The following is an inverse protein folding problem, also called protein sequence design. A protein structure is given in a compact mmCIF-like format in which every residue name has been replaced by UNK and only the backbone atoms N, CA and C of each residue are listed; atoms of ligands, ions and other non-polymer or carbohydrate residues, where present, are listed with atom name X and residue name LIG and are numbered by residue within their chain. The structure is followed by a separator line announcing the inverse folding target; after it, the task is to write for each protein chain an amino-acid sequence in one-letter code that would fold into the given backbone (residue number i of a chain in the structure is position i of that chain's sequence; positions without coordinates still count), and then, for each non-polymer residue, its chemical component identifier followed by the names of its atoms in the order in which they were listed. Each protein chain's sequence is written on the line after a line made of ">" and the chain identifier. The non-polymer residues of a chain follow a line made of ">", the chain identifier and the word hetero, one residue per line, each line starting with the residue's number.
data_IF_163364497048
#
_entry.id   IF_163364497048
#
_cell.length_a   1.000
_cell.length_b   1.000
_cell.length_c   1.000
_cell.angle_alpha   90.00
_cell.angle_beta   90.00
_cell.angle_gamma   90.00
#
_symmetry.space_group_name_H-M   'P 1'
#
loop_
_entity.id
_entity.type
_entity.pdbx_description
1 polymer ?
#
# COMPACT_ATOMS: atom_id res chain seq x y z
N UNK A 1 -27.80 -11.57 -18.35
CA UNK A 1 -29.36 -11.35 -18.65
C UNK A 1 -30.11 -10.79 -19.70
N UNK A 2 -30.70 -11.28 -20.83
CA UNK A 2 -31.11 -10.39 -21.80
C UNK A 2 -32.22 -9.94 -21.12
N UNK A 3 -32.59 -8.24 -21.18
CA UNK A 3 -33.84 -8.13 -20.63
C UNK A 3 -34.28 -6.83 -21.86
N UNK A 4 -35.39 -6.58 -21.91
CA UNK A 4 -36.16 -6.64 -23.53
C UNK A 4 -36.63 -5.29 -22.64
N UNK A 5 -36.19 -4.08 -23.61
CA UNK A 5 -36.55 -2.56 -23.64
C UNK A 5 -37.28 -2.35 -24.07
N UNK A 6 -38.27 -1.17 -23.68
CA UNK A 6 -39.43 -0.92 -24.12
C UNK A 6 -39.20 -0.16 -25.18
N UNK A 7 -40.60 0.23 -25.72
CA UNK A 7 -40.13 1.31 -27.17
C UNK A 7 -39.74 2.76 -26.96
N UNK A 8 -39.21 3.03 -25.56
CA UNK A 8 -39.09 4.34 -25.37
C UNK A 8 -37.63 4.68 -25.31
N UNK A 9 -36.72 3.77 -25.79
CA UNK A 9 -35.14 4.14 -25.72
C UNK A 9 -34.53 3.99 -26.49
N UNK A 10 -34.27 4.89 -27.35
CA UNK A 10 -33.66 5.38 -28.65
C UNK A 10 -31.85 5.47 -28.45
N UNK A 11 -31.35 5.64 -27.18
CA UNK A 11 -30.02 6.24 -27.35
C UNK A 11 -29.14 4.85 -26.42
N UNK A 12 -29.35 3.93 -26.94
CA UNK A 12 -28.81 2.41 -26.36
C UNK A 12 -27.17 2.98 -26.40
N UNK A 13 -26.49 3.54 -27.62
CA UNK A 13 -25.28 3.79 -27.50
C UNK A 13 -24.56 4.23 -26.08
N UNK A 14 -25.42 4.98 -25.82
CA UNK A 14 -24.85 5.98 -24.52
C UNK A 14 -24.94 5.19 -22.88
N UNK A 15 -25.35 4.33 -23.29
CA UNK A 15 -25.49 3.30 -22.11
C UNK A 15 -24.23 2.01 -22.08
N UNK A 16 -23.66 1.88 -23.21
CA UNK A 16 -22.46 1.50 -23.13
C UNK A 16 -21.12 1.72 -22.59
N UNK A 17 -20.74 0.90 -21.27
CA UNK A 17 -19.40 1.41 -20.73
C UNK A 17 -19.92 2.11 -19.35
N UNK A 18 -21.60 2.59 -19.21
CA UNK A 18 -21.71 3.30 -18.39
C UNK A 18 -22.82 2.55 -16.92
N UNK A 19 -22.67 2.68 -16.30
CA UNK A 19 -23.58 2.65 -15.20
C UNK A 19 -24.98 3.47 -14.95
N UNK A 20 -25.66 2.63 -14.95
CA UNK A 20 -26.88 3.11 -14.77
C UNK A 20 -28.24 2.70 -13.57
N UNK A 21 -28.93 3.27 -12.84
CA UNK A 21 -30.34 2.47 -12.94
C UNK A 21 -31.37 2.35 -13.48
N UNK A 22 -31.71 1.32 -13.81
CA UNK A 22 -32.80 0.48 -14.08
C UNK A 22 -33.95 0.54 -13.62
N UNK A 23 -35.52 0.89 -14.37
CA UNK A 23 -36.69 1.31 -13.47
C UNK A 23 -37.21 -0.06 -14.37
N UNK A 24 -37.88 -1.04 -13.96
CA UNK A 24 -38.40 -2.08 -14.45
C UNK A 24 -39.97 -1.99 -13.58
N UNK A 25 -40.68 -2.25 -15.56
CA UNK A 25 -42.12 -2.73 -15.10
C UNK A 25 -42.88 -3.87 -16.15
N UNK A 26 -43.29 -4.96 -15.80
CA UNK A 26 -43.51 -6.06 -16.38
C UNK A 26 -42.55 -6.65 -17.11
N UNK A 27 -41.33 -7.13 -16.24
CA UNK A 27 -40.41 -7.38 -16.69
C UNK A 27 -39.61 -7.01 -18.31
N UNK A 28 -39.66 -5.31 -18.39
CA UNK A 28 -39.20 -4.60 -19.65
C UNK A 28 -38.69 -3.40 -18.74
N UNK A 29 -37.48 -3.03 -19.31
CA UNK A 29 -37.05 -1.62 -18.96
C UNK A 29 -37.83 -0.26 -19.49
N UNK A 30 -38.36 0.58 -18.25
CA UNK A 30 -38.99 1.49 -18.15
C UNK A 30 -38.42 3.22 -18.56
N UNK A 31 -37.30 3.06 -17.50
CA UNK A 31 -36.92 4.19 -17.72
C UNK A 31 -35.38 3.49 -17.55
N UNK A 32 -34.25 4.79 -18.13
CA UNK A 32 -32.33 4.12 -17.66
C UNK A 32 -32.10 5.66 -17.61
N UNK A 33 -31.33 5.86 -15.66
CA UNK A 33 -31.10 6.81 -15.04
C UNK A 33 -29.36 6.56 -15.50
N UNK A 34 -28.60 7.30 -16.10
CA UNK A 34 -27.10 7.20 -16.25
C UNK A 34 -26.69 8.48 -15.33
N UNK A 35 -25.47 7.05 -14.54
CA UNK A 35 -24.84 7.87 -13.73
C UNK A 35 -23.23 7.66 -14.39
N UNK A 36 -22.94 9.55 -14.74
CA UNK A 36 -21.94 9.72 -15.79
C UNK A 36 -20.22 10.48 -14.85
N UNK A 37 -20.50 10.93 -13.91
CA UNK A 37 -20.04 11.45 -13.00
C UNK A 37 -18.73 10.47 -12.53
N UNK A 38 -17.87 10.59 -12.31
CA UNK A 38 -16.42 9.77 -12.70
C UNK A 38 -15.53 10.50 -11.52
N UNK A 39 -14.83 10.11 -10.67
CA UNK A 39 -13.86 10.29 -10.06
C UNK A 39 -12.45 9.29 -9.96
N UNK A 40 -11.43 10.11 -10.58
CA UNK A 40 -10.35 9.38 -10.68
C UNK A 40 -9.14 9.82 -10.17
N UNK A 41 -8.43 9.56 -9.15
CA UNK A 41 -7.42 10.06 -7.48
C UNK A 41 -7.20 9.09 -6.98
N UNK A 42 -6.19 9.14 -6.42
CA UNK A 42 -5.19 8.19 -5.82
C UNK A 42 -5.61 7.78 -4.21
N UNK A 43 -6.34 6.70 -4.01
CA UNK A 43 -6.73 6.01 -2.50
C UNK A 43 -5.67 6.29 -1.81
N UNK A 44 -6.26 7.37 -0.49
CA UNK A 44 -5.58 7.66 0.34
C UNK A 44 -5.67 6.51 1.59
N UNK A 45 -7.08 6.33 2.05
CA UNK A 45 -7.58 5.16 3.01
C UNK A 45 -9.04 4.61 2.42
N UNK A 46 -9.13 3.30 2.53
CA UNK A 46 -10.12 2.63 2.72
C UNK A 46 -10.87 1.95 4.20
N UNK A 47 -12.54 2.72 4.35
CA UNK A 47 -12.90 2.23 5.48
C UNK A 47 -14.56 1.27 5.25
N UNK A 48 -14.89 0.61 6.12
CA UNK A 48 -16.28 0.06 5.47
C UNK A 48 -17.54 0.79 4.86
N UNK A 49 -16.91 1.66 4.86
CA UNK A 49 -17.96 2.55 5.08
C UNK A 49 -18.10 4.19 3.74
N UNK A 50 -16.50 3.70 3.26
CA UNK A 50 -16.49 4.65 2.04
C UNK A 50 -14.87 4.49 1.53
N UNK A 51 -14.57 5.40 1.39
CA UNK A 51 -12.75 5.82 0.70
C UNK A 51 -12.60 7.19 0.55
N UNK A 52 -11.67 7.43 1.49
CA UNK A 52 -10.87 9.25 0.68
C UNK A 52 -9.74 8.82 0.04
N UNK A 53 -10.31 10.16 -0.90
CA UNK A 53 -8.92 10.42 -2.46
C UNK A 53 -9.02 11.60 -2.07
N UNK A 54 -7.45 11.54 -2.86
CA UNK A 54 -6.76 12.80 -3.30
C UNK A 54 -7.43 14.16 -3.22
N UNK A 55 -7.40 14.93 -2.88
CA UNK A 55 -8.33 16.13 -3.39
C UNK A 55 -9.66 16.32 -2.71
N UNK A 56 -10.48 15.12 -2.92
CA UNK A 56 -11.65 15.28 -2.84
C UNK A 56 -12.50 14.76 -1.23
N UNK A 57 -10.97 14.29 -0.40
CA UNK A 57 -11.65 13.59 0.86
C UNK A 57 -12.43 11.99 1.17
N UNK A 58 -13.05 12.66 2.09
CA UNK A 58 -14.04 11.04 2.35
C UNK A 58 -15.25 10.93 1.18
N UNK A 59 -15.11 9.88 0.70
CA UNK A 59 -16.80 9.70 -0.10
C UNK A 59 -17.15 8.71 0.37
N UNK A 60 -18.64 8.08 1.24
CA UNK A 60 -18.94 7.07 1.47
C UNK A 60 -19.30 6.23 0.35
N UNK A 61 -19.74 4.87 0.70
CA UNK A 61 -20.68 4.22 -0.53
C UNK A 61 -21.98 4.03 -0.35
N UNK A 62 -22.48 4.01 -1.60
CA UNK A 62 -24.14 3.69 -1.95
C UNK A 62 -24.51 2.42 -1.12
N UNK A 63 -25.21 2.25 -0.62
CA UNK A 63 -25.70 0.88 -0.23
C UNK A 63 -26.14 -0.20 -1.82
N UNK A 64 -25.29 -1.29 -1.65
CA UNK A 64 -25.09 -2.18 -3.07
C UNK A 64 -24.18 -1.74 -4.07
N UNK A 65 -23.17 -0.79 -3.66
CA UNK A 65 -22.02 0.06 -4.21
C UNK A 65 -21.50 -1.68 -5.07
N UNK A 66 -21.30 -1.46 -6.45
CA UNK A 66 -20.86 -2.65 -7.60
C UNK A 66 -18.95 -1.95 -7.21
N UNK A 67 -18.14 -3.30 -7.61
CA UNK A 67 -16.73 -3.91 -7.21
C UNK A 67 -16.51 -4.25 -8.62
N UNK A 68 -15.87 -3.75 -9.77
CA UNK A 68 -15.80 -4.51 -10.74
C UNK A 68 -14.49 -4.32 -11.48
N UNK A 69 -14.09 -5.31 -11.72
CA UNK A 69 -12.63 -5.22 -12.81
C UNK A 69 -13.46 -4.77 -14.29
N UNK A 70 -12.79 -3.89 -14.81
CA UNK A 70 -13.24 -3.73 -16.33
C UNK A 70 -12.12 -3.87 -17.17
N UNK A 71 -11.15 -3.40 -16.99
CA UNK A 71 -10.33 -4.32 -18.06
C UNK A 71 -9.92 -6.17 -18.46
N UNK A 72 -9.20 -6.13 -19.52
CA UNK A 72 -9.60 -7.91 -19.96
C UNK A 72 -10.65 -8.53 -19.93
N UNK A 73 -11.14 -9.05 -18.72
CA UNK A 73 -12.77 -10.02 -19.00
C UNK A 73 -13.20 -8.49 -17.38
N UNK A 74 -14.90 -8.76 -17.43
CA UNK A 74 -15.43 -8.45 -16.70
C UNK A 74 -15.51 -8.96 -15.66
N UNK A 75 -15.04 -8.64 -14.55
CA UNK A 75 -14.68 -9.26 -13.01
C UNK A 75 -15.78 -8.92 -12.03
N UNK A 76 -16.57 -9.54 -11.10
CA UNK A 76 -16.91 -9.04 -9.69
C UNK A 76 -15.59 -8.90 -8.86
N UNK A 77 -15.30 -7.81 -8.46
CA UNK A 77 -14.62 -7.45 -6.99
C UNK A 77 -15.28 -7.40 -5.93
N UNK A 78 -14.44 -7.12 -4.84
CA UNK A 78 -14.74 -6.70 -3.31
C UNK A 78 -14.45 -5.50 -3.02
N UNK A 79 -14.70 -4.73 -1.82
CA UNK A 79 -13.87 -3.38 -1.13
C UNK A 79 -12.38 -3.83 -1.03
N UNK A 80 -12.37 -4.73 -0.16
CA UNK A 80 -11.08 -5.65 -0.31
C UNK A 80 -10.05 -5.34 -1.41
N UNK A 81 -10.61 -5.08 -2.67
CA UNK A 81 -9.68 -5.12 -3.87
C UNK A 81 -9.29 -3.95 -4.05
N UNK A 82 -10.07 -2.52 -3.52
CA UNK A 82 -9.17 -1.46 -3.70
C UNK A 82 -7.77 -1.13 -3.03
N UNK A 83 -6.74 -0.79 -3.87
CA UNK A 83 -5.84 -0.54 -3.27
C UNK A 83 -5.28 1.01 -3.17
N UNK A 84 -4.97 1.19 -2.01
CA UNK A 84 -4.74 2.08 -0.96
C UNK A 84 -3.08 2.61 -1.56
N UNK A 85 -3.06 4.07 -2.53
CA UNK A 85 -1.95 4.34 -2.54
C UNK A 85 -2.20 4.95 -4.37
N UNK A 86 -3.11 3.76 -4.97
CA UNK A 86 -2.99 4.26 -6.38
C UNK A 86 -4.22 4.52 -6.87
N UNK A 87 -3.99 4.58 -7.97
CA UNK A 87 -5.17 5.60 -8.89
C UNK A 87 -5.97 4.70 -9.98
N UNK A 88 -5.65 3.49 -10.14
CA UNK A 88 -6.04 2.68 -10.53
C UNK A 88 -7.65 2.23 -10.87
N UNK A 89 -8.70 3.14 -9.74
CA UNK A 89 -9.72 2.74 -9.94
C UNK A 89 -10.67 4.04 -10.37
N UNK A 90 -11.59 4.13 -11.12
CA UNK A 90 -12.74 4.70 -11.42
C UNK A 90 -13.75 4.62 -10.39
N UNK A 91 -14.07 6.12 -9.65
CA UNK A 91 -15.27 5.50 -8.42
C UNK A 91 -16.16 6.61 -9.46
N UNK A 92 -17.52 5.96 -9.30
CA UNK A 92 -18.49 6.57 -9.96
C UNK A 92 -19.67 6.89 -9.34
N UNK A 93 -19.82 8.20 -9.09
CA UNK A 93 -20.43 9.24 -8.19
C UNK A 93 -21.53 9.47 -8.33
N UNK A 94 -22.57 9.32 -7.47
CA UNK A 94 -24.08 9.65 -7.97
C UNK A 94 -24.65 10.34 -6.12
N UNK A 95 -24.95 11.91 -6.45
CA UNK A 95 -25.52 12.24 -4.70
C UNK A 95 -24.90 11.95 -3.93
N UNK A 96 -23.64 12.76 -3.88
CA UNK A 96 -22.47 12.39 -2.84
C UNK A 96 -21.82 11.48 -2.40
N UNK A 97 -22.23 9.82 -3.27
CA UNK A 97 -22.64 8.61 -2.52
C UNK A 97 -21.15 7.98 -4.02
N UNK A 98 -20.57 7.25 -3.15
CA UNK A 98 -20.10 5.98 -4.70
C UNK A 98 -20.75 5.07 -5.09
N UNK A 99 -21.53 4.91 -5.84
CA UNK A 99 -22.52 4.16 -6.83
C UNK A 99 -21.54 2.44 -7.23
N UNK A 100 -20.10 2.96 -7.90
CA UNK A 100 -19.62 1.66 -8.29
C UNK A 100 -17.85 2.28 -8.23
N UNK A 101 -17.37 1.15 -8.13
CA UNK A 101 -16.02 1.22 -8.04
C UNK A 101 -15.47 0.12 -9.12
N UNK A 102 -14.57 0.76 -10.17
CA UNK A 102 -14.17 0.18 -11.69
C UNK A 102 -13.35 0.24 -11.48
N UNK A 103 -12.11 -1.32 -11.66
CA UNK A 103 -10.69 -1.47 -11.41
C UNK A 103 -10.18 -1.13 -12.89
N UNK A 104 -9.84 -0.29 -13.37
CA UNK A 104 -9.70 0.04 -14.79
C UNK A 104 -8.31 -0.37 -15.91
N UNK A 105 -8.02 -0.46 -14.92
CA UNK A 105 -6.20 -0.54 -15.61
C UNK A 105 -5.27 -1.86 -14.52
N UNK A 106 -4.08 -2.53 -15.02
CA UNK A 106 -3.63 -3.82 -14.20
C UNK A 106 -2.71 -2.74 -12.95
N UNK A 107 -2.74 -3.14 -12.25
CA UNK A 107 -1.74 -3.08 -10.93
C UNK A 107 0.07 -2.75 -11.27
N UNK A 108 0.50 -1.76 -11.28
CA UNK A 108 2.19 -1.36 -11.38
C UNK A 108 2.24 -1.08 -9.89
N UNK A 109 3.24 -2.06 -9.01
CA UNK A 109 3.95 -1.87 -7.51
C UNK A 109 4.81 -0.91 -7.84
N UNK A 110 4.90 0.95 -8.11
CA UNK A 110 5.99 1.41 -8.01
C UNK A 110 6.23 2.15 -6.69
N UNK A 111 5.61 2.19 -5.85
CA UNK A 111 5.65 2.81 -4.50
C UNK A 111 4.78 1.56 -2.86
N UNK A 112 5.46 1.52 -1.98
CA UNK A 112 4.90 0.95 -1.24
C UNK A 112 4.50 2.52 -0.20
N UNK A 113 3.53 1.95 1.00
CA UNK A 113 3.26 3.16 2.06
C UNK A 113 3.66 1.93 3.54
N UNK A 114 4.22 2.35 4.33
CA UNK A 114 4.80 1.86 5.47
C UNK A 114 4.59 2.29 6.40
N UNK A 115 3.75 1.97 7.27
CA UNK A 115 3.41 2.33 8.64
C UNK A 115 4.02 2.28 10.11
N UNK A 116 4.71 3.64 10.01
CA UNK A 116 5.88 3.36 11.11
C UNK A 116 5.45 3.55 12.38
N UNK A 117 5.91 2.08 13.22
CA UNK A 117 5.61 2.30 15.04
C UNK A 117 6.40 3.03 15.54
N UNK A 118 5.99 2.91 16.94
CA UNK A 118 6.59 3.75 18.03
C UNK A 118 8.30 3.12 18.40
N UNK A 119 9.00 3.57 18.92
CA UNK A 119 10.58 3.39 19.03
C UNK A 119 10.61 2.26 19.33
N UNK A 120 9.63 0.89 19.95
CA UNK A 120 9.55 -0.22 20.73
C UNK A 120 8.64 -1.10 19.47
N UNK A 121 8.17 -0.68 18.76
CA UNK A 121 7.60 -1.74 17.82
C UNK A 121 6.23 -2.26 18.77
N UNK A 122 5.34 -1.24 19.60
CA UNK A 122 4.26 -1.95 20.66
C UNK A 122 3.39 -1.16 20.04
N UNK A 123 2.97 -0.21 19.48
CA UNK A 123 2.32 0.70 18.71
C UNK A 123 2.45 1.14 17.63
N UNK A 124 0.99 1.30 16.54
CA UNK A 124 1.15 2.59 15.65
C UNK A 124 0.38 3.83 15.71
N UNK A 125 0.44 4.05 16.92
CA UNK A 125 0.07 5.59 17.66
C UNK A 125 0.88 6.17 17.85
N UNK A 126 1.45 7.63 18.12
CA UNK A 126 2.21 8.30 18.48
C UNK A 126 1.52 9.59 19.12
N UNK A 127 1.71 9.91 20.73
CA UNK A 127 1.77 11.03 21.27
C UNK A 127 1.94 12.00 20.97
N UNK A 128 2.99 12.32 19.59
CA UNK A 128 3.19 13.23 18.99
C UNK A 128 4.57 13.08 18.10
N UNK A 129 4.75 13.36 16.70
CA UNK A 129 5.88 13.47 15.54
C UNK A 129 6.51 14.57 15.74
N UNK A 130 7.98 14.48 15.74
CA UNK A 130 8.66 15.13 15.60
C UNK A 130 9.73 15.41 14.29
N UNK A 131 9.54 16.43 13.63
CA UNK A 131 9.84 16.10 12.19
C UNK A 131 11.15 17.07 11.69
N UNK A 132 12.58 16.71 11.09
CA UNK A 132 13.32 17.64 10.47
C UNK A 132 13.98 17.25 9.18
N UNK A 133 14.41 17.89 8.18
CA UNK A 133 15.00 17.84 7.32
C UNK A 133 16.13 18.64 7.11
N UNK A 134 17.58 18.16 6.67
CA UNK A 134 18.55 18.73 5.92
C UNK A 134 18.53 19.97 5.17
N UNK A 135 17.09 20.12 4.46
CA UNK A 135 16.64 20.75 2.97
C UNK A 135 15.43 21.53 3.47
N UNK A 136 15.05 22.08 2.65
CA UNK A 136 13.86 22.70 2.65
C UNK A 136 12.22 21.15 2.83
N UNK A 137 11.59 21.55 3.42
CA UNK A 137 9.97 20.91 3.24
C UNK A 137 8.96 21.37 2.87
N UNK A 138 7.77 20.84 2.38
CA UNK A 138 6.77 21.46 2.20
C UNK A 138 5.33 20.75 2.99
N UNK A 139 4.81 20.89 3.40
CA UNK A 139 3.97 20.40 4.74
C UNK A 139 2.42 21.04 3.67
N UNK A 140 1.66 20.23 3.43
CA UNK A 140 0.30 20.23 2.48
C UNK A 140 -0.49 19.24 3.44
N UNK A 141 -1.93 20.30 3.42
CA UNK A 141 -3.35 19.98 4.33
C UNK A 141 -4.47 20.63 3.90
N UNK A 142 -5.69 19.87 3.21
CA UNK A 142 -6.68 20.34 2.54
C UNK A 142 -6.08 20.98 1.31
N UNK A 143 -6.78 22.32 1.00
CA UNK A 143 -5.71 22.95 -0.03
C UNK A 143 -4.75 23.77 0.36
N UNK A 144 -4.39 24.09 1.31
CA UNK A 144 -3.25 24.84 2.08
C UNK A 144 -1.84 24.26 1.85
N UNK A 145 -1.13 24.97 1.88
CA UNK A 145 0.77 24.12 1.94
C UNK A 145 1.34 25.88 3.25
N UNK A 146 2.68 24.84 3.07
CA UNK A 146 3.48 25.72 4.19
C UNK A 146 4.80 25.35 3.74
N UNK A 147 5.52 25.97 3.86
CA UNK A 147 6.98 25.86 3.30
C UNK A 147 7.77 26.19 4.94
N UNK A 148 8.78 24.76 5.30
CA UNK A 148 9.78 24.64 6.38
C UNK A 148 11.08 25.01 5.94
N UNK A 149 11.63 25.78 6.16
CA UNK A 149 13.21 25.57 6.21
C UNK A 149 14.03 24.59 6.48
N UNK A 150 15.13 24.62 6.22
CA UNK A 150 16.28 23.74 6.14
C UNK A 150 16.89 23.57 7.63
N UNK A 151 16.97 22.42 8.05
CA UNK A 151 17.30 22.21 9.62
C UNK A 151 16.22 22.59 10.74
N UNK A 152 15.06 23.49 10.37
CA UNK A 152 14.31 23.51 10.98
C UNK A 152 13.31 21.93 11.65
N UNK A 153 13.41 22.09 13.14
CA UNK A 153 12.17 21.27 13.46
C UNK A 153 11.01 21.73 13.69
N UNK A 154 10.27 20.42 13.67
CA UNK A 154 8.35 20.90 13.56
C UNK A 154 7.55 19.56 14.19
N UNK A 155 7.26 19.97 15.57
CA UNK A 155 6.50 19.23 16.47
C UNK A 155 5.01 19.01 15.70
N UNK A 156 4.32 17.72 15.59
CA UNK A 156 2.91 17.81 15.34
C UNK A 156 2.36 16.86 16.27
N UNK A 157 0.75 17.22 17.17
CA UNK A 157 0.47 16.74 17.98
C UNK A 157 -1.00 16.47 18.50
N UNK A 158 -1.46 15.34 18.22
CA UNK A 158 -3.22 15.28 18.45
C UNK A 158 -3.36 17.00 18.70
N UNK A 159 -4.80 17.30 18.12
CA UNK A 159 -5.09 18.50 17.56
C UNK A 159 -5.18 18.90 17.11
N UNK A 160 -3.59 19.00 16.16
CA UNK A 160 -3.18 20.40 15.24
C UNK A 160 -3.96 20.51 14.35
N UNK A 161 -4.62 21.61 14.38
CA UNK A 161 -5.98 22.50 13.28
C UNK A 161 -5.39 21.48 11.82
N UNK A 162 -4.50 21.36 10.89
CA UNK A 162 -4.27 20.81 9.84
C UNK A 162 -4.63 19.87 9.92
N UNK A 163 -4.83 18.69 10.63
CA UNK A 163 -5.19 17.17 10.80
C UNK A 163 -6.52 17.32 10.81
N UNK A 164 -7.48 18.71 10.71
CA UNK A 164 -8.94 18.39 11.05
C UNK A 164 -9.32 18.43 9.82
N UNK A 165 -8.83 18.60 8.39
CA UNK A 165 -9.16 19.21 7.46
C UNK A 165 -8.76 17.64 6.02
N UNK A 166 -7.92 16.51 6.96
CA UNK A 166 -7.65 14.88 6.76
C UNK A 166 -6.21 15.15 6.64
N UNK A 167 -5.66 14.59 5.76
CA UNK A 167 -3.85 14.42 5.72
C UNK A 167 -3.14 15.49 6.37
N UNK A 168 -2.04 15.22 7.35
CA UNK A 168 -1.01 16.25 6.51
C UNK A 168 0.18 15.54 6.03
N UNK A 169 0.35 16.20 5.00
CA UNK A 169 1.64 15.56 4.22
C UNK A 169 3.17 16.55 3.98
N UNK A 170 3.93 16.03 4.51
CA UNK A 170 5.01 16.39 4.30
C UNK A 170 6.19 16.01 3.18
N UNK A 171 6.47 16.61 2.42
CA UNK A 171 6.92 16.51 1.06
C UNK A 171 8.65 17.42 1.32
N UNK A 172 10.01 16.27 1.39
CA UNK A 172 11.21 17.01 1.34
C UNK A 172 11.49 17.62 0.21
N UNK A 173 12.41 18.27 -0.16
CA UNK A 173 12.88 19.16 -1.40
C UNK A 173 13.61 17.59 -1.83
N UNK A 174 13.79 17.85 -3.18
CA UNK A 174 14.29 16.81 -3.89
C UNK A 174 15.47 16.29 -3.30
N UNK A 175 15.94 14.85 -3.55
CA UNK A 175 16.77 14.57 -3.32
C UNK A 175 17.29 14.37 -1.57
N UNK A 176 16.19 14.69 -0.74
CA UNK A 176 16.21 15.04 0.95
C UNK A 176 15.30 13.94 1.22
N UNK A 177 16.41 14.03 2.96
CA UNK A 177 15.50 12.97 3.41
C UNK A 177 14.95 13.64 5.16
N UNK A 178 13.68 12.76 5.59
CA UNK A 178 13.28 13.39 6.34
C UNK A 178 13.52 12.43 7.78
N UNK A 179 14.51 13.47 8.57
CA UNK A 179 14.46 13.35 10.10
C UNK A 179 12.80 12.44 10.76
N UNK A 180 12.68 11.32 11.03
CA UNK A 180 11.70 11.77 12.32
C UNK A 180 12.55 11.22 14.33
N UNK A 181 12.62 12.44 14.45
CA UNK A 181 13.40 12.86 15.60
C UNK A 181 12.70 12.14 17.13
N UNK A 182 11.73 11.94 16.70
CA UNK A 182 10.54 11.49 17.65
C UNK A 182 10.86 9.49 17.74
N UNK A 183 11.41 9.32 16.88
CA UNK A 183 11.35 8.12 16.24
C UNK A 183 13.29 7.33 16.73
N UNK A 184 13.33 6.49 17.34
CA UNK A 184 14.67 5.67 17.32
C UNK A 184 14.52 4.24 17.00
N UNK A 185 15.58 4.10 16.45
CA UNK A 185 16.06 2.66 16.33
C UNK A 185 17.13 1.59 16.93
N UNK A 186 17.01 1.37 18.05
CA UNK A 186 17.93 1.26 19.22
C UNK A 186 19.01 2.61 19.14
N UNK A 187 20.00 2.84 18.61
CA UNK A 187 20.86 3.82 18.60
C UNK A 187 21.20 4.73 17.42
N UNK A 188 20.47 3.69 16.12
CA UNK A 188 20.10 4.74 14.79
C UNK A 188 19.20 5.40 14.79
N UNK A 189 19.28 6.48 14.19
CA UNK A 189 18.11 7.51 14.30
C UNK A 189 17.81 7.82 12.27
N UNK A 190 16.55 7.11 12.11
CA UNK A 190 16.52 6.66 10.89
C UNK A 190 15.80 8.05 10.26
N UNK A 191 16.58 7.64 8.82
CA UNK A 191 16.11 9.31 7.95
C UNK A 191 15.12 8.40 6.97
N UNK A 192 14.12 8.95 6.31
CA UNK A 192 12.53 8.73 5.62
C UNK A 192 13.05 9.25 4.38
N UNK A 193 13.00 8.41 3.03
CA UNK A 193 13.00 8.76 1.75
C UNK A 193 11.60 9.09 1.20
N UNK A 194 11.50 9.78 0.30
CA UNK A 194 9.91 10.02 -0.23
C UNK A 194 9.04 10.73 0.47
N UNK A 195 7.72 10.90 1.15
CA UNK A 195 7.30 11.27 1.81
C UNK A 195 6.29 10.92 3.24
N UNK A 196 5.99 11.89 4.35
CA UNK A 196 5.65 11.45 5.11
C UNK A 196 4.12 11.46 5.04
N UNK A 197 3.17 11.01 5.62
CA UNK A 197 1.52 11.58 5.69
C UNK A 197 1.19 11.30 7.43
N UNK A 198 0.61 11.93 7.76
CA UNK A 198 0.54 12.12 9.54
C UNK A 198 -1.34 11.97 9.25
N UNK A 199 -1.93 11.33 10.05
CA UNK A 199 -3.42 11.46 10.16
C UNK A 199 -3.82 11.03 11.78
N UNK A 200 -4.40 12.07 11.97
CA UNK A 200 -5.59 11.60 13.71
C UNK A 200 -6.03 10.47 13.79
N UNK A 201 -5.44 9.95 14.46
CA UNK A 201 -6.71 8.77 14.76
C UNK A 201 -7.16 8.83 16.49
N UNK A 202 -7.84 8.06 17.05
CA UNK A 202 -8.75 8.22 18.44
C UNK A 202 -7.46 7.62 19.49
N UNK A 203 -6.49 7.09 19.30
CA UNK A 203 -5.41 6.94 20.21
C UNK A 203 -4.18 7.60 20.46
N UNK A 204 -3.71 8.60 19.10
CA UNK A 204 -3.00 9.17 18.42
C UNK A 204 -2.94 9.86 17.02
N UNK A 205 -1.48 9.97 17.18
CA UNK A 205 -0.89 10.20 15.29
C UNK A 205 0.05 8.78 14.57
N UNK A 206 -1.04 8.53 13.32
CA UNK A 206 -0.39 7.81 12.64
C UNK A 206 0.33 8.04 11.32
N UNK A 207 1.60 7.61 11.69
CA UNK A 207 2.97 8.34 10.75
C UNK A 207 2.73 6.88 9.58
N UNK A 208 2.86 7.83 8.36
CA UNK A 208 2.87 6.63 6.91
C UNK A 208 4.14 7.02 6.42
N UNK A 209 4.58 6.35 5.78
CA UNK A 209 5.71 6.66 5.02
C UNK A 209 5.47 6.10 3.55
N UNK A 210 5.76 7.21 2.61
CA UNK A 210 5.62 6.59 0.73
C UNK A 210 6.69 6.92 -0.05
N UNK A 211 7.06 5.58 -0.11
CA UNK A 211 8.53 5.66 -1.13
C UNK A 211 8.73 4.46 -2.37
N UNK A 212 9.21 5.20 -3.43
CA UNK A 212 9.33 4.14 -4.20
C UNK A 212 10.07 2.57 -3.51
N UNK A 213 9.43 1.43 -4.06
CA UNK A 213 9.88 0.03 -3.92
C UNK A 213 11.34 -0.02 -3.85
N UNK A 214 11.60 0.22 -4.72
CA UNK A 214 13.32 0.46 -4.57
C UNK A 214 14.11 0.72 -3.81
N UNK A 215 13.55 2.43 -3.55
CA UNK A 215 14.34 2.97 -2.15
C UNK A 215 13.19 2.35 -0.54
N UNK A 216 12.71 1.72 -0.45
CA UNK A 216 12.20 1.00 0.42
C UNK A 216 12.56 -0.03 0.76
N UNK A 217 13.40 -0.99 -0.53
CA UNK A 217 14.29 -2.18 -0.47
C UNK A 217 15.37 -1.92 -0.08
N UNK A 218 16.26 -0.81 -0.14
CA UNK A 218 17.52 -0.31 0.07
C UNK A 218 17.99 -0.10 1.82
N UNK A 219 16.90 0.15 2.08
CA UNK A 219 16.61 0.15 4.01
C UNK A 219 16.21 -1.33 4.53
N UNK A 220 15.38 -2.24 3.70
CA UNK A 220 14.59 -3.51 4.36
C UNK A 220 15.67 -4.69 4.25
N UNK A 221 17.04 -4.53 3.05
CA UNK A 221 18.04 -5.51 2.81
C UNK A 221 18.49 -5.49 4.09
N UNK A 222 19.68 -4.35 4.15
CA UNK A 222 20.73 -4.30 5.35
C UNK A 222 19.75 -4.32 6.85
N UNK A 223 18.74 -4.08 6.84
CA UNK A 223 17.41 -4.34 8.17
C UNK A 223 17.43 -6.01 8.88
N UNK A 224 17.82 -7.10 7.43
CA UNK A 224 16.81 -8.30 7.19
C UNK A 224 18.21 -8.87 7.01
N UNK A 225 19.33 -8.47 6.70
CA UNK A 225 20.47 -9.64 6.24
C UNK A 225 21.43 -8.50 6.89
N UNK A 226 22.45 -9.08 7.29
CA UNK A 226 23.97 -7.96 7.53
C UNK A 226 24.91 -7.68 6.28
N UNK A 227 25.21 -6.55 5.94
CA UNK A 227 25.79 -6.03 4.66
C UNK A 227 27.10 -6.58 4.68
N UNK A 228 27.45 -7.39 5.05
CA UNK A 228 29.09 -8.62 5.47
C UNK A 228 28.98 -9.72 4.36
N UNK A 229 27.22 -10.20 4.56
CA UNK A 229 27.29 -11.12 3.59
C UNK A 229 27.63 -11.05 2.31
N UNK A 230 27.93 -12.22 1.18
CA UNK A 230 28.04 -12.20 0.11
C UNK A 230 27.29 -11.57 -0.83
N UNK A 231 28.02 -10.67 -1.85
CA UNK A 231 26.68 -10.24 -2.69
C UNK A 231 25.59 -10.83 -3.47
N UNK A 232 25.83 -12.24 -3.89
CA UNK A 232 24.75 -12.93 -3.97
C UNK A 232 23.86 -13.47 -3.11
N UNK A 233 24.05 -13.55 -2.02
CA UNK A 233 23.10 -13.35 -1.12
C UNK A 233 22.29 -12.23 -0.73
N UNK A 234 23.15 -11.53 -0.54
CA UNK A 234 21.89 -9.63 -0.58
C UNK A 234 21.40 -9.58 -1.76
N UNK A 235 21.46 -9.68 -3.06
CA UNK A 235 21.14 -9.89 -4.07
C UNK A 235 19.26 -11.07 -4.31
N UNK A 236 19.50 -12.13 -3.71
CA UNK A 236 18.47 -13.50 -3.37
C UNK A 236 17.73 -12.63 -2.54
N UNK A 237 18.62 -12.06 -1.24
CA UNK A 237 17.27 -11.35 -0.43
C UNK A 237 16.88 -10.22 -0.86
N UNK A 238 17.33 -9.21 -1.73
CA UNK A 238 16.73 -8.00 -2.81
C UNK A 238 15.57 -8.60 -3.47
N UNK A 239 15.37 -9.58 -3.99
CA UNK A 239 14.25 -10.60 -4.75
C UNK A 239 13.22 -10.85 -4.15
N UNK A 240 13.74 -11.43 -3.00
CA UNK A 240 12.91 -12.39 -1.94
C UNK A 240 12.21 -11.12 -1.36
N UNK A 241 12.62 -10.09 -0.96
CA UNK A 241 11.94 -9.11 -0.29
C UNK A 241 11.25 -8.19 -0.86
N UNK A 242 11.35 -7.92 -2.57
CA UNK A 242 10.90 -7.39 -3.40
C UNK A 242 9.33 -7.90 -3.97
N UNK A 243 9.73 -9.12 -4.03
CA UNK A 243 8.43 -10.20 -4.27
C UNK A 243 7.41 -10.38 -2.70
N UNK A 244 8.13 -10.63 -2.08
CA UNK A 244 7.30 -10.12 -0.71
C UNK A 244 6.49 -9.00 -0.41
N UNK A 245 6.97 -7.63 -0.64
CA UNK A 245 6.49 -6.74 -0.63
C UNK A 245 4.80 -6.08 -1.55
N UNK A 246 5.71 -6.81 -3.03
CA UNK A 246 4.30 -6.88 -4.20
C UNK A 246 3.41 -7.29 -3.58
N UNK A 247 3.28 -8.73 -2.92
CA UNK A 247 2.08 -9.20 -2.33
C UNK A 247 1.42 -8.99 -1.42
N UNK A 248 2.35 -8.21 -0.45
CA UNK A 248 2.12 -7.34 0.59
C UNK A 248 0.99 -5.94 0.33
N UNK A 249 1.41 -5.56 -0.57
CA UNK A 249 0.89 -3.84 -1.64
C UNK A 249 -0.55 -4.63 -1.70
N UNK A 250 -1.06 -5.60 -2.02
CA UNK A 250 -2.31 -6.09 -2.18
C UNK A 250 -2.89 -6.32 -0.77
N UNK A 251 -2.48 -6.21 0.21
CA UNK A 251 -2.73 -6.91 1.28
C UNK A 251 -3.90 -5.61 2.34
N UNK A 252 -4.84 -5.89 3.09
CA UNK A 252 -5.62 -4.73 3.80
C UNK A 252 -5.60 -4.41 5.54
N UNK A 253 -4.38 -4.95 5.67
CA UNK A 253 -4.12 -4.91 7.49
C UNK A 253 -4.26 -3.77 7.80
N UNK A 254 -3.76 -2.56 7.17
CA UNK A 254 -3.50 -0.94 7.67
C UNK A 254 -4.43 -0.20 6.29
N UNK A 255 -5.24 -0.64 5.70
CA UNK A 255 -5.34 0.17 4.43
C UNK A 255 -6.70 1.37 5.14
N UNK A 256 -7.07 1.21 5.94
CA UNK A 256 -8.04 1.96 7.62
C UNK A 256 -7.27 3.45 7.26
N UNK A 257 -5.68 3.11 7.67
CA UNK A 257 -4.64 4.16 7.60
C UNK A 257 -3.82 4.41 6.53
N UNK A 258 -4.22 4.04 5.31
CA UNK A 258 -3.82 4.68 4.14
C UNK A 258 -2.48 3.48 4.22
N UNK A 259 -2.16 2.57 4.76
CA UNK A 259 -0.94 1.64 4.53
C UNK A 259 -0.87 0.15 3.76
N UNK A 260 0.35 -0.19 3.64
CA UNK A 260 -0.05 -1.61 3.17
C UNK A 260 0.91 -2.15 4.09
N UNK A 261 1.94 -2.20 4.97
CA UNK A 261 2.59 -2.97 5.56
C UNK A 261 2.94 -1.91 7.17
N UNK A 262 4.15 -2.43 8.16
CA UNK A 262 4.34 -2.02 8.96
C UNK A 262 5.81 -2.04 8.93
N UNK A 263 6.80 -1.67 9.81
CA UNK A 263 7.89 -1.01 9.54
C UNK A 263 8.50 -2.03 10.40
N UNK A 264 7.98 -3.28 11.04
CA UNK A 264 8.51 -4.37 12.38
C UNK A 264 8.22 -5.72 12.08
N UNK A 265 8.77 -6.56 12.88
CA UNK A 265 8.73 -8.34 12.04
C UNK A 265 7.44 -8.80 11.68
N UNK A 266 6.48 -7.89 12.15
CA UNK A 266 4.97 -8.25 12.06
C UNK A 266 5.08 -8.35 10.31
N UNK A 267 5.68 -7.49 9.31
CA UNK A 267 6.11 -7.84 7.75
C UNK A 267 7.34 -7.76 7.62
N UNK A 268 8.53 -7.19 7.24
CA UNK A 268 9.58 -6.86 6.95
C UNK A 268 10.03 -6.12 7.75
N UNK A 269 11.25 -6.09 8.52
CA UNK A 269 11.99 -5.06 9.52
C UNK A 269 12.68 -3.93 8.28
N UNK A 270 12.15 -3.00 8.38
CA UNK A 270 12.30 -1.25 7.96
C UNK A 270 12.96 -0.27 8.16
N UNK A 271 14.38 0.34 7.90
CA UNK A 271 14.69 1.13 7.93
C UNK A 271 15.40 1.33 9.66
N UNK A 272 15.71 -0.14 10.18
CA UNK A 272 16.53 -0.09 11.47
C UNK A 272 18.09 -0.32 11.25
N UNK A 273 18.68 -0.41 10.19
CA UNK A 273 19.94 0.32 9.80
C UNK A 273 19.92 0.91 9.13
N UNK A 274 20.91 1.82 8.98
CA UNK A 274 21.84 2.82 8.00
C UNK A 274 21.94 1.83 6.42
N UNK A 275 21.55 2.39 5.33
CA UNK A 275 21.49 1.98 4.54
C UNK A 275 22.93 1.76 3.72
N UNK A 276 23.83 0.32 3.14
CA UNK A 276 25.23 0.45 2.86
C UNK A 276 25.45 0.57 1.46
N UNK A 277 26.51 0.19 1.22
CA UNK A 277 26.49 0.29 -0.86
C UNK A 277 26.60 -0.73 -0.91
N UNK A 278 26.91 -2.09 -0.52
CA UNK A 278 27.07 -3.76 -0.76
C UNK A 278 25.63 -3.89 -0.67
N UNK A 279 24.82 -3.50 0.08
CA UNK A 279 23.31 -3.73 0.19
C UNK A 279 22.04 -2.94 -0.95
N UNK A 280 22.95 -1.60 -1.16
CA UNK A 280 22.00 -0.74 -2.37
C UNK A 280 22.71 -1.35 -3.36
N UNK A 281 23.62 -1.79 -3.68
CA UNK A 281 24.34 -2.80 -5.24
C UNK A 281 23.32 -3.99 -5.43
N UNK A 282 23.35 -4.92 -4.19
CA UNK A 282 22.30 -5.83 -4.43
C UNK A 282 20.67 -5.36 -4.75
N UNK A 283 20.67 -4.15 -4.54
CA UNK A 283 18.93 -3.89 -4.57
C UNK A 283 18.94 -3.81 -6.39
N UNK A 284 20.14 -2.47 -6.73
CA UNK A 284 20.11 -2.24 -7.95
C UNK A 284 20.32 -3.21 -9.11
N UNK A 285 20.90 -3.82 -8.61
CA UNK A 285 21.80 -5.46 -9.91
C UNK A 285 20.87 -6.33 -10.08
N UNK A 286 20.04 -6.23 -9.10
CA UNK A 286 18.30 -6.93 -9.17
C UNK A 286 16.98 -6.29 -9.80
N UNK A 287 16.89 -5.08 -9.67
CA UNK A 287 16.12 -4.15 -10.22
C UNK A 287 14.96 -5.00 -10.57
N UNK A 288 13.42 -4.72 -10.34
CA UNK A 288 12.65 -5.29 -11.07
C UNK A 288 12.25 -6.68 -10.39
N UNK A 289 13.65 -7.28 -10.55
CA UNK A 289 13.36 -8.50 -10.42
C UNK A 289 12.70 -9.69 -9.02
N UNK A 290 11.11 -10.41 -9.67
CA UNK A 290 10.59 -11.27 -8.75
C UNK A 290 10.43 -12.09 -8.55
N UNK A 291 9.90 -13.20 -7.78
CA UNK A 291 10.05 -14.78 -8.06
C UNK A 291 8.61 -14.99 -8.48
N UNK A 292 8.32 -16.34 -10.01
CA UNK A 292 7.00 -16.24 -9.96
C UNK A 292 6.96 -17.92 -9.74
N UNK A 293 5.56 -18.16 -9.67
CA UNK A 293 5.52 -19.56 -9.88
C UNK A 293 3.47 -19.79 -10.90
N UNK A 294 4.66 -20.69 -11.68
CA UNK A 294 3.30 -20.84 -13.03
C UNK A 294 2.27 -19.16 -13.67
N UNK A 295 3.17 -18.23 -13.73
CA UNK A 295 2.51 -17.07 -14.01
C UNK A 295 2.36 -15.95 -13.04
N UNK A 296 2.18 -16.45 -11.73
CA UNK A 296 1.64 -15.40 -10.32
C UNK A 296 2.72 -15.45 -9.60
N UNK A 297 2.93 -13.83 -8.80
CA UNK A 297 4.29 -13.66 -7.68
C UNK A 297 3.71 -14.71 -7.41
N UNK A 298 4.97 -15.28 -6.60
CA UNK A 298 4.90 -16.17 -5.02
C UNK A 298 4.99 -15.20 -3.62
N UNK A 299 4.52 -15.79 -2.46
CA UNK A 299 4.98 -15.30 -1.07
C UNK A 299 6.30 -15.69 -0.61
N UNK A 300 7.08 -15.47 -0.69
CA UNK A 300 7.96 -15.34 -0.25
C UNK A 300 8.61 -14.61 0.73
N UNK A 301 8.74 -16.23 1.76
CA UNK A 301 9.09 -15.99 3.33
C UNK A 301 10.73 -16.05 3.20
N UNK A 302 11.33 -15.54 4.30
CA UNK A 302 12.54 -15.76 4.12
C UNK A 302 12.31 -16.16 5.73
N UNK A 303 14.04 -16.25 6.60
CA UNK A 303 14.26 -16.57 7.67
C UNK A 303 15.79 -16.61 8.17
N UNK A 304 16.09 -16.22 8.99
CA UNK A 304 17.52 -16.17 9.79
C UNK A 304 18.40 -17.30 9.81
N UNK A 305 17.59 -18.87 10.61
CA UNK A 305 18.38 -19.69 10.83
C UNK A 305 17.46 -20.94 10.55
N UNK A 306 17.71 -21.98 9.76
CA UNK A 306 17.04 -23.35 10.04
C UNK A 306 17.74 -24.76 10.79
N UNK A 307 17.02 -25.61 11.19
CA UNK A 307 17.74 -26.73 11.66
C UNK A 307 18.27 -27.98 10.48
N UNK A 308 18.71 -27.28 9.56
CA UNK A 308 18.48 -28.07 7.68
C UNK A 308 17.37 -28.42 7.24
N UNK A 309 16.50 -27.81 7.61
CA UNK A 309 14.92 -28.14 6.97
C UNK A 309 14.42 -26.96 6.62
N UNK A 310 13.68 -26.54 5.23
CA UNK A 310 12.68 -25.52 5.60
C UNK A 310 11.52 -26.20 5.70
N UNK A 311 10.39 -25.76 6.66
CA UNK A 311 9.13 -25.95 6.32
C UNK A 311 8.60 -25.73 5.18
N UNK A 312 7.32 -26.81 5.18
CA UNK A 312 6.38 -26.53 3.87
C UNK A 312 4.67 -25.46 4.46
N UNK A 313 4.01 -25.02 3.39
CA UNK A 313 2.99 -24.21 3.77
C UNK A 313 2.09 -24.58 4.95
N UNK A 314 1.98 -25.65 5.45
CA UNK A 314 1.20 -26.71 6.54
C UNK A 314 1.79 -25.96 7.73
N UNK A 315 3.01 -25.58 8.05
CA UNK A 315 3.50 -24.87 9.50
C UNK A 315 2.73 -23.91 9.69
N UNK A 316 2.00 -23.03 8.86
CA UNK A 316 0.82 -21.93 9.42
C UNK A 316 -0.71 -22.74 9.00
N UNK A 317 -0.89 -23.68 9.16
CA UNK A 317 -2.45 -24.52 8.82
C UNK A 317 -2.72 -23.95 7.40
N UNK A 318 -1.55 -23.43 6.38
CA UNK A 318 -2.39 -23.23 5.41
C UNK A 318 -2.19 -24.51 4.43
N UNK A 319 -3.04 -24.83 3.26
CA UNK A 319 -2.77 -25.97 2.35
C UNK A 319 -1.71 -25.45 1.51
N UNK A 320 -1.25 -27.00 1.85
CA UNK A 320 0.06 -27.25 0.54
C UNK A 320 -0.34 -26.93 -0.69
N UNK A 321 -1.22 -27.26 -1.32
CA UNK A 321 -2.09 -27.24 -3.11
C UNK A 321 -1.71 -25.93 -3.07
N UNK A 322 -2.18 -24.82 -2.17
CA UNK A 322 -1.94 -23.41 -2.56
C UNK A 322 -1.33 -22.69 -2.75
N UNK A 323 -0.44 -23.04 -2.19
CA UNK A 323 1.30 -23.08 -2.37
C UNK A 323 2.67 -23.63 -2.29
N UNK A 324 2.25 -24.12 -3.94
CA UNK A 324 2.72 -25.58 -4.34
C UNK A 324 4.85 -25.15 -4.45
N UNK A 325 4.77 -24.49 -4.34
CA UNK A 325 6.15 -24.00 -4.33
C UNK A 325 6.80 -23.86 -2.90
N UNK A 326 6.41 -23.79 -1.83
CA UNK A 326 6.46 -23.72 -0.18
C UNK A 326 6.59 -24.82 -0.19
N UNK A 327 7.20 -25.94 -0.10
CA UNK A 327 7.76 -27.28 0.18
C UNK A 327 9.18 -27.28 1.03
N UNK A 328 8.97 -28.71 2.33
CA UNK A 328 10.33 -28.64 3.03
C UNK A 328 11.48 -29.03 2.03
N UNK A 329 12.52 -28.34 2.36
CA UNK A 329 13.85 -28.68 1.61
C UNK A 329 14.73 -28.95 2.25
N UNK A 330 15.68 -30.55 2.41
CA UNK A 330 16.43 -30.31 2.97
C UNK A 330 18.37 -29.60 2.14
N UNK A 331 18.55 -28.63 3.08
CA UNK A 331 19.52 -27.57 3.12
C UNK A 331 20.71 -27.90 2.67
N UNK A 332 20.91 -28.86 3.30
CA UNK A 332 22.47 -29.54 3.50
C UNK A 332 22.64 -31.44 3.34
N UNK A 333 22.59 -31.67 1.88
CA UNK A 333 22.26 -33.32 2.23
C UNK A 333 23.35 -34.26 2.24
N UNK A 334 24.14 -33.87 2.20
CA UNK A 334 25.81 -34.25 2.94
C UNK A 334 26.21 -34.23 3.88
N UNK A 335 25.78 -32.91 5.02
CA UNK A 335 26.00 -33.27 5.88
C UNK A 335 25.22 -34.21 7.36
N UNK A 336 25.82 -35.43 7.89
CA UNK A 336 24.85 -35.75 8.78
C UNK A 336 24.89 -34.88 9.72
N UNK A 337 23.51 -35.02 10.32
CA UNK A 337 23.50 -34.14 11.56
C UNK A 337 24.01 -34.53 12.60
N UNK A 338 24.89 -33.20 13.39
CA UNK A 338 25.72 -34.15 14.27
C UNK A 338 24.58 -34.39 15.99
#
# INVERSE_FOLDING_TARGET
>A
RRIPLSKASRHVDEWVHNMADLQMKNGKIVKVSLKKDRVTRRVLSVQEDGVELEEYGKIPFEEGCLFLKTYGTLERQRPEDILVGYDMQEFVVARGKICAVLTVREFNADKIRVLLMDSGFESIYHPQVTLRCPGAMTRSWGDDSAQVAAGEERVIAPGDQRLKEGRLIVQPEEGREIQVTSLHRGTYEPHYAGRLELVEAEEGLVLVNELYMEEYLKRVVPSEMPSSYELEALKAQAVCARTYAYMQIQGNTYRQYGAHVDDSTNFQVYNNQEPDERSTRAVDETYGKMMFHQGSPVTAYYFSTSCGLTADNGVWGGNPSEAPYLKSVTLNPGRKSL
#
